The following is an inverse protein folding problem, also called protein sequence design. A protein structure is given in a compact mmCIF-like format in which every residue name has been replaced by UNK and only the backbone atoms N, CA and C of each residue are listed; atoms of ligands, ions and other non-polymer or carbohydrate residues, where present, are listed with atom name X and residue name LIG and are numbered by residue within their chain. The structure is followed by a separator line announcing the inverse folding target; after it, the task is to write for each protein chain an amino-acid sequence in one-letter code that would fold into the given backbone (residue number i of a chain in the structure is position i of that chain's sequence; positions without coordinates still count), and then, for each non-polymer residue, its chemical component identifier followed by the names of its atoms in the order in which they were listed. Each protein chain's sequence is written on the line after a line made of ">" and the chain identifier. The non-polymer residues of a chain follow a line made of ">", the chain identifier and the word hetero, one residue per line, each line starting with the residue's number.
data_IF_182243720586
#
_entry.id   IF_182243720586
#
_cell.length_a   1.000
_cell.length_b   1.000
_cell.length_c   1.000
_cell.angle_alpha   90.00
_cell.angle_beta   90.00
_cell.angle_gamma   90.00
#
_symmetry.space_group_name_H-M   'P 1'
#
loop_
_entity.id
_entity.type
_entity.pdbx_description
1 polymer ?
#
# COMPACT_ATOMS: atom_id res chain seq x y z
N UNK A 1 7.50 -35.34 -25.61
CA UNK A 1 7.63 -35.60 -24.27
C UNK A 1 6.38 -34.63 -23.51
N UNK A 2 5.58 -35.72 -22.89
CA UNK A 2 4.91 -34.67 -21.99
C UNK A 2 5.99 -34.35 -20.66
N UNK A 3 5.74 -32.32 -20.12
CA UNK A 3 6.68 -32.38 -19.14
C UNK A 3 5.52 -32.34 -17.81
N UNK A 4 5.81 -33.41 -16.97
CA UNK A 4 4.93 -33.85 -15.88
C UNK A 4 4.85 -32.53 -15.22
N UNK A 5 3.64 -32.12 -15.02
CA UNK A 5 3.13 -30.58 -14.58
C UNK A 5 3.89 -30.76 -13.00
N UNK A 6 4.82 -29.85 -12.63
CA UNK A 6 5.83 -29.69 -11.20
C UNK A 6 5.12 -29.50 -10.13
N UNK A 7 4.88 -30.16 -8.79
CA UNK A 7 4.12 -29.99 -7.86
C UNK A 7 4.13 -28.60 -7.01
N UNK A 8 3.23 -28.38 -6.68
CA UNK A 8 2.63 -26.84 -6.28
C UNK A 8 3.76 -26.77 -4.49
N UNK A 9 4.05 -25.39 -4.97
CA UNK A 9 5.23 -24.85 -3.66
C UNK A 9 4.50 -25.10 -2.07
N UNK A 10 4.85 -25.61 -1.56
CA UNK A 10 4.17 -25.14 0.04
C UNK A 10 4.87 -24.27 0.53
N UNK A 11 4.20 -23.80 1.88
CA UNK A 11 4.91 -22.54 2.77
C UNK A 11 6.20 -23.52 3.37
N UNK A 12 5.99 -24.59 3.71
CA UNK A 12 7.46 -25.38 4.09
C UNK A 12 8.97 -25.01 3.33
N UNK A 13 8.24 -25.41 2.11
CA UNK A 13 9.61 -25.35 0.68
C UNK A 13 9.82 -23.75 1.24
N UNK A 14 8.93 -22.78 0.91
CA UNK A 14 9.67 -21.23 0.84
C UNK A 14 10.37 -20.83 2.41
N UNK A 15 10.04 -21.48 3.03
CA UNK A 15 10.51 -21.15 4.90
C UNK A 15 11.83 -21.69 4.59
N UNK A 16 11.80 -22.85 4.02
CA UNK A 16 13.45 -23.83 3.71
C UNK A 16 14.21 -22.88 3.05
N UNK A 17 13.68 -22.23 1.65
CA UNK A 17 14.20 -21.43 0.96
C UNK A 17 15.02 -20.17 1.36
N UNK A 18 14.14 -19.16 2.33
CA UNK A 18 14.39 -18.02 2.77
C UNK A 18 15.69 -18.18 3.94
N UNK A 19 15.43 -18.94 4.74
CA UNK A 19 16.50 -19.50 5.57
C UNK A 19 18.29 -19.93 4.81
N UNK A 20 17.94 -20.78 3.77
CA UNK A 20 18.93 -20.77 3.44
C UNK A 20 19.98 -19.08 1.86
N UNK A 21 18.44 -18.97 1.79
CA UNK A 21 19.34 -17.14 1.17
C UNK A 21 19.71 -16.25 1.94
N UNK A 22 18.81 -16.05 3.36
CA UNK A 22 19.33 -15.00 4.26
C UNK A 22 20.89 -14.95 4.31
N UNK A 23 21.59 -15.76 5.14
CA UNK A 23 23.34 -15.27 4.75
C UNK A 23 23.99 -15.53 3.36
N UNK A 24 23.25 -15.64 2.34
CA UNK A 24 23.99 -15.19 0.88
C UNK A 24 23.32 -14.00 0.12
N UNK A 25 22.68 -13.30 1.14
CA UNK A 25 21.68 -11.96 0.50
C UNK A 25 22.20 -10.86 -0.38
N UNK A 26 23.50 -10.52 0.22
CA UNK A 26 24.51 -9.38 -0.32
C UNK A 26 24.93 -9.56 -1.83
N UNK A 27 25.30 -11.03 -1.93
CA UNK A 27 25.25 -11.58 -3.11
C UNK A 27 24.62 -11.72 -3.82
N UNK A 28 23.30 -12.49 -3.70
CA UNK A 28 22.20 -12.56 -4.47
C UNK A 28 21.71 -11.83 -5.19
N UNK A 29 21.64 -10.30 -4.52
CA UNK A 29 20.69 -8.67 -4.38
C UNK A 29 21.54 -8.19 -5.37
N UNK A 30 23.11 -8.55 -5.23
CA UNK A 30 24.01 -7.57 -6.20
C UNK A 30 23.41 -7.22 -7.37
N UNK A 31 23.54 -6.20 -7.68
CA UNK A 31 23.39 -5.51 -9.05
C UNK A 31 24.31 -5.50 -9.43
N UNK A 32 25.83 -5.53 -9.76
CA UNK A 32 26.38 -5.19 -10.85
C UNK A 32 26.25 -6.79 -11.27
N UNK A 33 26.32 -5.97 -12.61
CA UNK A 33 26.52 -7.30 -14.33
C UNK A 33 28.13 -7.96 -14.64
N UNK A 34 29.16 -7.68 -13.54
CA UNK A 34 30.03 -7.89 -14.39
C UNK A 34 30.45 -9.44 -14.02
N UNK A 35 31.36 -10.29 -15.35
CA UNK A 35 31.45 -11.71 -15.20
C UNK A 35 31.84 -12.30 -14.23
N UNK A 36 32.56 -11.84 -13.49
CA UNK A 36 33.10 -12.19 -12.05
C UNK A 36 31.98 -12.05 -11.07
N UNK A 37 30.87 -11.37 -10.38
CA UNK A 37 29.81 -11.03 -10.09
C UNK A 37 28.72 -11.87 -10.36
N UNK A 38 28.61 -12.34 -11.59
CA UNK A 38 27.37 -13.15 -12.10
C UNK A 38 28.03 -14.51 -12.20
N UNK A 39 29.00 -15.24 -12.15
CA UNK A 39 29.79 -16.54 -11.52
C UNK A 39 29.63 -16.32 -10.34
N UNK A 40 29.49 -15.96 -9.51
CA UNK A 40 29.87 -15.85 -8.20
C UNK A 40 27.98 -15.95 -7.47
N UNK A 41 27.48 -15.45 -8.08
CA UNK A 41 25.63 -15.61 -7.74
C UNK A 41 25.24 -16.84 -8.39
N UNK A 42 25.88 -17.55 -10.05
CA UNK A 42 25.05 -19.00 -10.37
C UNK A 42 26.23 -19.69 -9.21
N UNK A 43 27.28 -19.97 -8.90
CA UNK A 43 28.09 -20.68 -7.79
C UNK A 43 26.86 -20.81 -6.48
N UNK A 44 26.75 -19.53 -6.34
CA UNK A 44 26.02 -19.09 -4.42
C UNK A 44 24.34 -19.85 -5.42
N UNK A 45 23.73 -19.92 -5.94
CA UNK A 45 22.28 -20.71 -6.33
C UNK A 45 22.65 -21.79 -6.54
N UNK A 46 23.72 -22.09 -7.07
CA UNK A 46 23.80 -23.79 -7.30
C UNK A 46 24.14 -24.56 -5.75
N UNK A 47 25.13 -23.45 -5.06
CA UNK A 47 25.20 -24.47 -3.43
C UNK A 47 23.67 -24.30 -2.65
N UNK A 48 23.14 -23.16 -3.12
CA UNK A 48 21.51 -23.33 -2.48
C UNK A 48 20.58 -24.45 -2.90
N UNK A 49 21.16 -24.64 -4.21
CA UNK A 49 20.36 -26.03 -4.83
C UNK A 49 20.17 -27.14 -4.01
N UNK A 50 21.84 -27.20 -3.92
CA UNK A 50 21.90 -28.61 -3.54
C UNK A 50 21.57 -28.62 -1.96
N UNK A 51 21.75 -27.58 -0.56
CA UNK A 51 21.23 -27.77 0.51
C UNK A 51 19.95 -27.62 0.35
N UNK A 52 19.13 -27.09 -0.65
CA UNK A 52 17.53 -27.03 -0.54
C UNK A 52 17.09 -28.36 -0.67
N UNK A 53 17.85 -29.17 -1.93
CA UNK A 53 17.28 -30.34 -2.31
C UNK A 53 17.60 -31.21 -1.18
N UNK A 54 18.38 -31.15 -0.47
CA UNK A 54 19.21 -32.14 0.94
C UNK A 54 18.12 -31.63 1.71
N UNK A 55 16.98 -30.94 1.92
CA UNK A 55 16.48 -30.58 3.10
C UNK A 55 14.73 -30.51 2.53
N UNK A 56 14.78 -30.39 1.32
CA UNK A 56 13.00 -30.58 0.93
C UNK A 56 12.86 -32.23 0.44
N UNK A 57 11.79 -32.36 0.90
CA UNK A 57 11.08 -34.18 0.81
C UNK A 57 10.38 -34.07 -0.03
N UNK A 58 9.60 -33.25 -0.89
CA UNK A 58 8.48 -32.82 -2.41
C UNK A 58 8.67 -33.39 -3.82
N UNK A 59 10.13 -33.00 -3.53
CA UNK A 59 11.51 -33.53 -4.91
C UNK A 59 12.22 -32.36 -5.22
N UNK A 60 13.10 -32.71 -6.05
CA UNK A 60 14.00 -32.12 -6.60
C UNK A 60 13.78 -30.81 -7.67
N UNK A 61 13.96 -29.51 -7.04
CA UNK A 61 14.35 -28.19 -7.69
C UNK A 61 15.29 -27.91 -8.32
N UNK A 62 15.41 -27.48 -9.73
CA UNK A 62 16.10 -26.88 -10.37
C UNK A 62 16.45 -25.46 -9.61
N UNK A 63 17.45 -25.17 -10.27
CA UNK A 63 18.28 -23.08 -9.60
C UNK A 63 16.88 -22.46 -10.62
N UNK A 64 16.39 -22.49 -11.54
CA UNK A 64 15.48 -21.44 -11.90
C UNK A 64 14.27 -21.51 -11.66
N UNK A 65 13.81 -22.92 -11.06
CA UNK A 65 12.95 -22.72 -10.09
C UNK A 65 12.93 -22.34 -8.96
N UNK A 66 14.35 -22.32 -8.21
CA UNK A 66 14.17 -21.68 -6.89
C UNK A 66 14.27 -20.09 -7.12
N UNK A 67 14.95 -19.83 -7.93
CA UNK A 67 15.23 -18.64 -8.51
C UNK A 67 13.92 -17.82 -8.90
N UNK A 68 12.86 -18.54 -9.57
CA UNK A 68 11.37 -18.06 -9.91
C UNK A 68 10.68 -18.10 -8.62
N UNK A 69 10.61 -18.79 -8.02
CA UNK A 69 9.97 -19.20 -6.63
C UNK A 69 10.66 -17.92 -5.70
N UNK A 70 11.67 -17.36 -5.54
CA UNK A 70 12.31 -16.16 -4.44
C UNK A 70 11.84 -15.03 -4.93
N UNK A 71 11.63 -14.71 -6.69
CA UNK A 71 11.54 -13.56 -7.29
C UNK A 71 9.89 -12.95 -6.95
N UNK A 72 8.93 -14.58 -7.13
CA UNK A 72 7.45 -14.49 -6.99
C UNK A 72 7.30 -14.32 -5.15
N UNK A 73 8.05 -14.79 -4.00
CA UNK A 73 7.85 -14.19 -2.68
C UNK A 73 7.96 -12.56 -2.56
N UNK A 74 9.22 -12.08 -3.64
CA UNK A 74 10.00 -10.72 -3.75
C UNK A 74 8.66 -9.88 -3.84
N UNK A 75 7.88 -10.30 -4.98
CA UNK A 75 7.20 -9.80 -5.37
C UNK A 75 5.92 -9.86 -4.91
N UNK A 76 5.15 -10.89 -4.65
CA UNK A 76 4.34 -10.85 -3.50
C UNK A 76 4.59 -9.81 -2.34
N UNK A 77 5.43 -9.88 -1.39
CA UNK A 77 5.87 -8.89 -0.10
C UNK A 77 5.80 -7.27 -0.76
N UNK A 78 6.67 -7.12 -1.89
CA UNK A 78 5.96 -5.66 -2.70
C UNK A 78 4.79 -5.53 -2.36
N UNK A 79 4.36 -6.33 -2.93
CA UNK A 79 2.89 -6.40 -3.05
C UNK A 79 1.71 -5.99 -1.80
N UNK A 80 2.13 -7.04 -1.32
CA UNK A 80 1.70 -6.71 0.17
C UNK A 80 1.81 -5.77 1.62
N UNK A 81 3.25 -5.18 1.01
CA UNK A 81 3.80 -3.91 1.64
C UNK A 81 3.09 -2.79 1.26
N UNK A 82 2.33 -3.00 -0.04
CA UNK A 82 2.07 -1.29 -0.82
C UNK A 82 0.41 -1.86 -0.65
N UNK A 83 -0.68 -3.14 -0.52
CA UNK A 83 -1.68 -2.88 -0.32
C UNK A 83 -1.89 -2.67 1.41
N UNK A 84 -0.66 -3.07 2.20
CA UNK A 84 -0.88 -2.50 3.34
C UNK A 84 -0.71 -1.03 4.04
N UNK A 85 0.35 -0.27 2.83
CA UNK A 85 -0.02 1.22 3.20
C UNK A 85 -1.68 1.69 2.69
N UNK A 86 -1.91 0.91 1.69
CA UNK A 86 -3.10 1.44 1.37
C UNK A 86 -4.36 1.30 1.73
N UNK A 87 -4.13 0.14 2.84
CA UNK A 87 -5.06 -0.48 3.86
C UNK A 87 -4.90 0.30 5.21
N UNK A 88 -3.55 0.77 5.70
CA UNK A 88 -3.26 1.87 6.35
C UNK A 88 -4.18 3.03 6.16
N UNK A 89 -4.33 3.15 4.79
CA UNK A 89 -4.84 4.80 4.42
C UNK A 89 -6.09 4.51 4.59
N UNK A 90 -6.66 3.38 4.04
CA UNK A 90 -8.31 2.87 4.14
C UNK A 90 -8.83 2.60 5.37
N UNK A 91 -7.77 1.50 5.95
CA UNK A 91 -8.15 1.18 7.64
C UNK A 91 -7.31 1.41 8.38
N UNK A 92 -6.75 2.46 8.56
CA UNK A 92 -6.81 3.13 9.56
C UNK A 92 -7.97 3.19 10.77
N UNK A 93 -7.98 3.09 11.54
CA UNK A 93 -9.58 2.63 12.20
C UNK A 93 -9.96 4.33 12.61
N UNK A 94 -9.68 4.69 11.44
CA UNK A 94 -11.16 5.51 11.28
C UNK A 94 -12.11 5.61 12.26
N UNK A 95 -12.57 6.08 13.75
CA UNK A 95 -13.42 6.80 14.16
C UNK A 95 -13.89 7.15 13.22
N UNK A 96 -15.16 7.13 12.23
CA UNK A 96 -15.91 7.71 10.98
C UNK A 96 -16.33 9.00 11.61
N UNK A 97 -15.38 9.94 11.74
CA UNK A 97 -16.06 11.66 11.95
C UNK A 97 -16.56 11.42 10.65
N UNK A 98 -18.03 11.77 10.65
CA UNK A 98 -18.15 11.97 9.51
C UNK A 98 -18.77 13.59 8.94
N UNK A 99 -18.87 13.73 7.59
CA UNK A 99 -18.36 14.57 7.14
C UNK A 99 -18.66 15.80 7.96
N UNK A 100 -19.85 15.98 8.47
CA UNK A 100 -20.71 16.41 9.62
C UNK A 100 -19.79 16.90 10.29
N UNK A 101 -19.13 15.94 10.90
CA UNK A 101 -18.39 16.04 12.23
C UNK A 101 -17.21 16.91 12.01
N UNK A 102 -16.60 16.61 10.80
CA UNK A 102 -15.47 17.55 10.59
C UNK A 102 -15.67 18.69 10.50
N UNK A 103 -16.81 18.93 9.91
CA UNK A 103 -17.63 20.52 9.37
C UNK A 103 -17.43 20.92 10.83
N UNK A 104 -18.34 20.44 12.02
CA UNK A 104 -18.31 20.82 13.07
C UNK A 104 -16.90 20.60 14.26
N UNK A 105 -16.00 20.24 14.00
CA UNK A 105 -15.07 20.38 14.32
C UNK A 105 -14.25 21.28 13.92
N UNK A 106 -13.82 21.34 12.23
CA UNK A 106 -13.79 22.90 11.86
C UNK A 106 -14.19 24.61 11.99
N UNK A 107 -15.97 24.53 12.55
CA UNK A 107 -16.47 25.55 12.82
C UNK A 107 -15.88 25.98 14.00
N UNK A 108 -16.11 24.84 15.22
CA UNK A 108 -15.49 25.25 16.61
C UNK A 108 -13.92 25.41 16.50
N UNK A 109 -13.18 24.88 15.94
CA UNK A 109 -11.45 25.80 16.03
C UNK A 109 -11.88 27.10 15.07
N UNK A 110 -12.64 27.46 14.09
CA UNK A 110 -12.67 28.77 13.30
C UNK A 110 -13.53 29.63 14.85
N UNK A 111 -14.16 29.19 15.27
CA UNK A 111 -14.78 30.39 16.23
C UNK A 111 -13.30 30.38 17.93
N UNK A 112 -12.93 29.32 17.74
CA UNK A 112 -11.69 29.76 19.07
C UNK A 112 -10.27 29.98 18.24
N UNK A 113 -10.16 30.27 16.79
CA UNK A 113 -9.04 30.55 16.46
C UNK A 113 -8.26 31.48 16.99
N UNK A 114 -8.81 33.00 17.43
CA UNK A 114 -7.62 33.50 17.93
C UNK A 114 -7.74 33.65 19.35
N UNK A 115 -8.15 32.52 20.10
CA UNK A 115 -7.72 32.35 21.50
C UNK A 115 -6.46 30.68 21.31
N UNK A 116 -7.03 30.33 20.37
CA UNK A 116 -5.87 29.28 19.91
C UNK A 116 -4.46 29.73 19.67
N UNK A 117 -4.05 30.78 18.59
CA UNK A 117 -3.21 31.79 18.71
C UNK A 117 -2.42 32.64 19.67
N UNK A 118 -3.06 32.83 20.73
CA UNK A 118 -2.75 33.46 22.19
C UNK A 118 -1.74 32.45 22.70
N UNK A 119 -1.14 33.35 23.76
CA UNK A 119 -0.27 32.47 24.63
C UNK A 119 -0.77 30.79 24.97
N UNK A 120 0.26 30.35 24.49
CA UNK A 120 1.03 28.82 25.21
C UNK A 120 0.20 28.38 26.51
N UNK A 121 -0.01 29.15 27.39
CA UNK A 121 -0.17 28.67 28.42
C UNK A 121 -2.09 28.32 28.56
N UNK A 122 -3.05 28.94 27.96
CA UNK A 122 -4.68 28.98 27.46
C UNK A 122 -4.36 27.68 26.76
N UNK A 123 -3.81 27.09 26.24
CA UNK A 123 -4.15 26.13 24.56
C UNK A 123 -5.33 24.98 25.23
N UNK A 124 -4.76 24.68 26.58
CA UNK A 124 -5.65 22.95 27.16
C UNK A 124 -6.29 23.49 27.33
N UNK A 125 -6.92 24.75 27.76
CA UNK A 125 -8.53 25.35 28.45
C UNK A 125 -9.58 25.31 27.06
N UNK A 126 -8.57 26.04 26.21
CA UNK A 126 -9.13 26.22 24.68
C UNK A 126 -9.73 24.91 24.24
N UNK A 127 -8.57 23.84 24.18
CA UNK A 127 -9.13 22.34 23.70
C UNK A 127 -10.04 21.29 24.36
N UNK A 128 -9.94 21.83 25.31
CA UNK A 128 -11.34 21.75 26.57
C UNK A 128 -12.75 21.65 26.04
N UNK A 129 -12.29 23.38 26.00
CA UNK A 129 -14.20 24.04 25.56
C UNK A 129 -14.44 23.36 23.99
N UNK A 130 -13.51 23.59 23.43
CA UNK A 130 -14.24 22.97 22.22
C UNK A 130 -14.52 20.87 22.16
N UNK A 131 -13.74 20.28 22.89
CA UNK A 131 -14.16 19.15 23.29
C UNK A 131 -15.53 19.22 23.92
N UNK A 132 -15.85 19.56 24.94
CA UNK A 132 -16.69 19.59 25.50
C UNK A 132 -18.04 19.96 24.67
N UNK A 133 -17.76 21.43 23.72
CA UNK A 133 -18.84 21.70 22.97
C UNK A 133 -19.02 20.65 21.37
N UNK A 134 -17.78 20.12 21.02
CA UNK A 134 -17.44 19.36 20.20
C UNK A 134 -18.76 18.09 20.44
N UNK A 135 -18.87 17.42 21.70
CA UNK A 135 -19.58 15.99 22.22
C UNK A 135 -20.68 16.57 22.32
N UNK A 136 -21.13 17.42 22.87
CA UNK A 136 -22.28 18.09 23.13
C UNK A 136 -23.10 17.98 21.54
N UNK A 137 -22.26 18.41 20.33
CA UNK A 137 -23.28 18.32 18.87
C UNK A 137 -22.67 17.35 18.18
N UNK A 138 -22.36 16.59 18.41
CA UNK A 138 -21.61 15.16 17.28
C UNK A 138 -22.74 13.61 17.75
N UNK A 139 -22.71 13.28 16.66
CA UNK A 139 -23.71 11.81 17.58
C UNK A 139 -23.29 10.48 17.67
N UNK A 140 -21.92 10.24 17.23
CA UNK A 140 -20.89 9.02 17.18
C UNK A 140 -20.63 8.77 18.44
N UNK A 141 -20.50 9.41 19.70
CA UNK A 141 -20.19 9.19 20.80
C UNK A 141 -18.60 10.03 21.38
N UNK A 142 -18.52 10.31 23.06
CA UNK A 142 -17.83 11.29 23.06
C UNK A 142 -16.33 10.91 22.23
N UNK A 143 -15.69 11.82 22.30
CA UNK A 143 -14.09 12.28 21.89
C UNK A 143 -13.19 12.62 22.90
N UNK A 144 -12.27 12.85 23.26
CA UNK A 144 -10.78 12.68 23.65
C UNK A 144 -10.44 13.51 23.69
N UNK A 145 -9.82 14.94 24.19
CA UNK A 145 -9.02 15.77 23.42
C UNK A 145 -7.76 15.62 22.51
N UNK A 146 -7.01 14.62 22.82
CA UNK A 146 -6.26 14.36 22.23
C UNK A 146 -6.67 12.97 20.56
N UNK A 147 -8.23 12.92 20.47
CA UNK A 147 -8.93 12.51 19.51
C UNK A 147 -8.62 13.23 18.76
N UNK A 148 -9.38 14.44 19.20
CA UNK A 148 -9.74 15.57 18.65
C UNK A 148 -8.06 16.44 17.86
N UNK A 149 -7.31 16.72 18.80
CA UNK A 149 -6.13 17.30 18.32
C UNK A 149 -5.79 16.50 17.01
N UNK A 150 -5.60 15.25 16.96
CA UNK A 150 -5.27 13.87 16.00
C UNK A 150 -5.85 14.44 14.99
N UNK A 151 -7.69 14.32 14.58
CA UNK A 151 -8.66 15.07 13.79
C UNK A 151 -7.98 16.09 13.44
N UNK A 152 -7.83 17.31 13.77
CA UNK A 152 -7.42 18.32 13.65
C UNK A 152 -6.14 18.43 12.43
N UNK A 153 -5.45 17.64 12.94
CA UNK A 153 -3.83 17.43 12.16
C UNK A 153 -3.96 16.85 11.58
N UNK A 154 -4.67 15.69 10.68
CA UNK A 154 -5.25 15.15 10.02
C UNK A 154 -6.06 15.97 8.84
N UNK A 155 -7.25 16.84 9.10
CA UNK A 155 -7.61 17.84 8.58
C UNK A 155 -6.79 18.81 7.50
N UNK A 156 -5.73 19.38 8.52
CA UNK A 156 -4.94 20.23 8.47
C UNK A 156 -4.21 19.56 7.00
N UNK A 157 -3.42 18.20 7.39
CA UNK A 157 -2.46 17.35 6.18
C UNK A 157 -3.49 16.72 4.85
N UNK A 158 -4.81 17.08 5.38
CA UNK A 158 -5.62 16.94 3.60
C UNK A 158 -5.50 17.89 2.86
N UNK A 159 -6.08 19.11 4.21
CA UNK A 159 -6.40 20.35 3.15
C UNK A 159 -5.06 20.95 2.44
N UNK A 160 -3.62 20.96 3.22
CA UNK A 160 -2.06 20.40 2.47
C UNK A 160 -1.80 20.21 1.12
N UNK A 161 -2.35 18.67 1.38
CA UNK A 161 -2.40 17.87 -0.01
C UNK A 161 -3.26 18.09 -1.01
N UNK A 162 -4.54 18.93 -1.16
CA UNK A 162 -5.11 18.96 -2.06
C UNK A 162 -5.00 20.71 -2.57
N UNK A 163 -3.88 21.60 -1.90
CA UNK A 163 -3.21 22.52 -2.08
C UNK A 163 -2.40 22.20 -3.51
N UNK A 164 -1.13 21.06 -2.80
CA UNK A 164 -0.21 20.58 -3.68
C UNK A 164 -0.88 19.97 -4.76
N UNK A 165 -2.07 19.25 -5.28
CA UNK A 165 -2.37 18.41 -6.01
C UNK A 165 -2.99 19.52 -7.27
N UNK A 166 -3.77 20.91 -6.61
CA UNK A 166 -4.00 22.19 -7.38
C UNK A 166 -2.78 22.50 -7.94
N UNK A 167 -1.75 23.09 -7.25
CA UNK A 167 -0.36 23.39 -7.63
C UNK A 167 0.04 22.86 -8.90
N UNK A 168 0.26 21.55 -8.56
CA UNK A 168 0.66 20.17 -9.62
C UNK A 168 -0.05 20.36 -11.12
N UNK A 169 -1.31 20.43 -11.02
CA UNK A 169 -2.34 20.21 -12.05
C UNK A 169 -2.44 21.75 -12.78
N UNK A 170 -2.14 22.74 -11.78
CA UNK A 170 -1.85 24.09 -12.92
C UNK A 170 -0.66 24.15 -13.29
N UNK A 171 0.03 23.51 -13.10
CA UNK A 171 1.50 23.80 -13.81
C UNK A 171 2.02 22.77 -14.72
N UNK A 172 0.83 21.73 -14.72
CA UNK A 172 1.09 20.69 -15.68
C UNK A 172 0.29 21.31 -17.33
N UNK A 173 -0.88 22.07 -16.48
CA UNK A 173 -1.82 22.40 -17.51
C UNK A 173 -1.03 23.94 -18.45
N UNK A 174 -0.28 24.58 -18.51
CA UNK A 174 0.53 25.58 -19.23
C UNK A 174 0.58 25.89 -20.80
N UNK A 175 -0.10 24.60 -21.59
CA UNK A 175 -0.08 24.37 -23.03
C UNK A 175 -1.64 24.39 -23.45
N UNK A 176 -2.52 25.35 -23.14
CA UNK A 176 -3.83 25.16 -23.89
C UNK A 176 -4.92 25.02 -23.25
N UNK A 177 -5.05 26.71 -22.52
CA UNK A 177 -6.46 26.91 -22.50
C UNK A 177 -7.71 26.05 -22.27
N UNK A 178 -7.82 26.15 -20.77
CA UNK A 178 -9.39 25.49 -20.25
C UNK A 178 -9.32 25.09 -18.82
N UNK A 179 -10.07 26.14 -18.51
CA UNK A 179 -10.34 26.43 -16.78
C UNK A 179 -11.23 25.55 -16.40
N UNK A 180 -10.37 24.58 -16.02
CA UNK A 180 -10.80 23.13 -14.94
C UNK A 180 -11.64 23.98 -13.77
N UNK A 181 -12.97 23.67 -13.66
CA UNK A 181 -13.86 23.93 -12.37
C UNK A 181 -13.54 22.90 -11.88
N UNK A 182 -12.49 22.83 -10.65
CA UNK A 182 -12.55 21.80 -9.85
C UNK A 182 -13.16 22.12 -8.21
N UNK A 183 -14.44 21.83 -8.13
CA UNK A 183 -14.95 22.01 -6.88
C UNK A 183 -14.25 21.03 -5.69
N UNK A 184 -13.27 22.08 -5.01
CA UNK A 184 -12.79 21.47 -3.86
C UNK A 184 -13.94 21.50 -3.18
N UNK A 185 -14.21 20.09 -1.60
CA UNK A 185 -14.62 20.00 -0.66
C UNK A 185 -15.05 21.16 -0.03
N UNK A 186 -16.28 21.58 0.33
CA UNK A 186 -16.67 22.34 1.38
C UNK A 186 -15.52 22.94 2.72
N UNK A 187 -15.54 21.32 3.30
CA UNK A 187 -14.49 21.46 4.32
C UNK A 187 -13.27 22.17 3.94
N UNK A 188 -12.79 21.68 2.76
CA UNK A 188 -11.17 21.84 2.15
C UNK A 188 -11.70 23.45 2.08
N UNK A 189 -12.12 24.48 1.37
CA UNK A 189 -11.83 25.73 1.52
C UNK A 189 -12.22 26.08 2.46
N UNK A 190 -12.90 25.83 3.72
CA UNK A 190 -12.79 26.45 5.21
C UNK A 190 -11.44 26.03 5.80
N UNK A 191 -10.76 24.78 5.80
CA UNK A 191 -9.59 24.67 6.42
C UNK A 191 -8.42 25.97 5.26
N UNK A 192 -8.70 26.00 4.16
CA UNK A 192 -7.98 27.05 4.00
C UNK A 192 -8.23 28.17 4.11
N UNK A 193 -9.43 28.82 4.56
CA UNK A 193 -9.63 30.40 5.26
C UNK A 193 -8.84 29.96 6.36
N UNK A 194 -8.79 28.47 7.39
CA UNK A 194 -8.31 29.20 8.42
C UNK A 194 -6.68 29.08 8.60
N UNK A 195 -5.63 28.83 7.46
CA UNK A 195 -4.62 28.51 7.40
C UNK A 195 -3.70 30.27 6.98
N UNK A 196 -4.95 31.44 6.77
CA UNK A 196 -4.45 31.92 6.40
C UNK A 196 -3.41 32.65 4.82
N UNK A 197 -2.63 33.69 5.25
CA UNK A 197 -1.68 33.91 4.23
C UNK A 197 -0.13 33.09 4.22
N UNK A 198 -0.25 32.35 5.33
CA UNK A 198 0.80 31.57 5.81
C UNK A 198 1.23 30.36 4.52
N UNK A 199 0.43 30.20 3.79
CA UNK A 199 1.13 29.80 2.50
C UNK A 199 1.14 30.45 0.94
N UNK A 200 1.28 31.83 1.48
CA UNK A 200 2.50 32.21 0.34
C UNK A 200 3.51 31.93 -0.14
N UNK A 201 3.13 31.34 -0.95
CA UNK A 201 4.61 30.35 -1.57
C UNK A 201 5.91 31.31 -1.49
N UNK A 202 6.62 31.38 -0.70
CA UNK A 202 7.92 32.48 -1.01
C UNK A 202 8.67 32.09 -1.95
N UNK A 203 8.29 33.35 -2.60
CA UNK A 203 9.02 33.97 -4.26
C UNK A 203 10.63 33.71 -4.01
N UNK A 204 10.62 32.19 -4.82
CA UNK A 204 11.99 32.46 -4.77
C UNK A 204 12.67 33.24 -5.87
N UNK A 205 13.31 33.63 -5.64
CA UNK A 205 13.46 35.33 -7.02
C UNK A 205 14.60 34.15 -7.86
N UNK A 206 15.15 33.53 -7.76
CA UNK A 206 15.43 32.08 -8.66
C UNK A 206 14.71 30.90 -9.13
N UNK A 207 13.59 31.06 -9.09
CA UNK A 207 12.98 29.81 -10.05
C UNK A 207 12.56 30.13 -11.04
N UNK A 208 13.04 31.37 -11.33
CA UNK A 208 12.69 31.40 -12.81
C UNK A 208 14.14 30.85 -13.74
N UNK A 209 13.78 29.54 -14.43
CA UNK A 209 14.96 28.68 -15.07
C UNK A 209 14.39 29.57 -16.66
N UNK A 210 13.91 30.63 -16.98
CA UNK A 210 13.62 31.75 -18.03
C UNK A 210 14.51 32.41 -18.55
N UNK A 211 15.64 33.02 -17.81
CA UNK A 211 16.18 34.18 -17.42
C UNK A 211 17.81 33.32 -17.90
N UNK A 212 17.79 32.87 -18.74
CA UNK A 212 19.76 32.89 -19.53
C UNK A 212 20.15 34.34 -19.81
N UNK A 213 20.60 35.05 -19.34
CA UNK A 213 21.44 36.38 -20.13
C UNK A 213 22.22 35.95 -21.51
N UNK A 214 21.26 36.71 -22.56
CA UNK A 214 21.70 36.62 -23.87
C UNK A 214 22.90 37.19 -24.04
N UNK A 215 23.42 36.74 -24.65
CA UNK A 215 25.24 36.99 -24.86
C UNK A 215 25.44 38.16 -25.16
N UNK A 216 25.91 38.76 -24.80
CA UNK A 216 26.57 40.29 -24.89
C UNK A 216 27.16 40.19 -25.68
N UNK A 217 27.00 40.46 -27.37
CA UNK A 217 27.83 41.11 -28.14
C UNK A 217 29.22 41.49 -27.82
N UNK A 218 29.98 41.84 -27.03
CA UNK A 218 31.25 42.64 -27.41
C UNK A 218 31.41 43.50 -28.69
N UNK A 219 31.23 44.88 -29.01
CA UNK A 219 31.67 45.08 -30.11
C UNK A 219 33.31 45.47 -29.68
N UNK A 220 34.27 44.90 -30.21
CA UNK A 220 36.34 45.24 -30.08
C UNK A 220 35.84 46.23 -30.79
N UNK A 221 36.33 47.43 -30.03
CA UNK A 221 37.43 48.97 -30.48
C UNK A 221 38.40 47.93 -31.23
N UNK A 222 38.99 48.37 -32.16
CA UNK A 222 40.15 48.50 -32.46
C UNK A 222 41.30 49.50 -32.33
N UNK A 223 42.34 48.53 -31.94
CA UNK A 223 43.43 49.71 -31.88
C UNK A 223 44.44 49.54 -32.83
N UNK A 224 45.62 49.84 -33.12
CA UNK A 224 46.10 49.57 -34.16
C UNK A 224 47.71 49.05 -33.74
N UNK A 225 48.50 47.94 -34.66
CA UNK A 225 49.57 47.69 -35.40
C UNK A 225 50.42 46.78 -34.34
N UNK A 226 50.27 45.34 -34.95
CA UNK A 226 52.59 45.29 -35.23
C UNK A 226 52.47 43.72 -35.86
N UNK A 227 52.98 43.78 -37.31
CA UNK A 227 53.91 42.92 -37.86
C UNK A 227 52.98 41.62 -38.16
N UNK A 228 52.96 41.46 -39.50
CA UNK A 228 52.63 40.17 -40.52
C UNK A 228 54.01 39.23 -40.46
N UNK A 229 53.89 38.02 -40.15
CA UNK A 229 54.67 36.91 -40.96
C UNK A 229 53.99 35.51 -40.53
N UNK A 230 53.24 35.05 -42.16
CA UNK A 230 53.51 34.39 -42.82
C UNK A 230 54.14 32.71 -42.88
N UNK A 231 53.67 32.23 -43.17
CA UNK A 231 53.74 30.65 -43.22
C UNK A 231 54.17 29.27 -42.90
N UNK A 232 53.17 28.47 -43.02
CA UNK A 232 53.49 26.99 -43.29
C UNK A 232 54.38 25.89 -41.85
N UNK A 233 53.62 25.11 -41.65
CA UNK A 233 54.71 24.41 -41.48
C UNK A 233 53.87 23.16 -40.50
N UNK A 234 53.25 21.70 -40.71
CA UNK A 234 53.51 20.58 -40.42
C UNK A 234 54.03 20.19 -39.07
N UNK A 235 53.20 19.59 -37.97
CA UNK A 235 54.56 18.34 -37.22
C UNK A 235 53.86 18.49 -35.93
N UNK A 236 52.69 17.00 -35.29
CA UNK A 236 53.20 16.41 -34.37
C UNK A 236 52.78 16.88 -33.10
N UNK A 237 52.40 15.60 -32.23
CA UNK A 237 51.59 16.05 -30.76
C UNK A 237 52.83 16.14 -29.65
N UNK A 238 52.50 17.21 -28.81
CA UNK A 238 53.13 17.53 -27.67
C UNK A 238 52.52 16.84 -26.41
N UNK A 239 53.74 15.52 -25.97
CA UNK A 239 53.11 15.22 -24.60
C UNK A 239 53.45 16.11 -23.43
N UNK A 240 52.40 16.44 -22.51
CA UNK A 240 52.27 16.87 -21.25
C UNK A 240 53.04 16.24 -20.09
N UNK A 241 54.24 16.50 -19.87
CA UNK A 241 54.65 16.25 -18.69
C UNK A 241 54.42 17.08 -17.53
N UNK A 242 53.51 16.81 -16.78
CA UNK A 242 53.16 17.58 -15.58
C UNK A 242 54.20 17.29 -14.34
N UNK A 243 54.98 18.17 -14.10
CA UNK A 243 55.75 18.57 -12.78
C UNK A 243 54.99 18.43 -11.21
N UNK A 244 55.32 17.54 -10.76
CA UNK A 244 54.73 17.41 -9.26
C UNK A 244 55.56 18.72 -8.64
N UNK A 245 54.91 19.71 -8.25
CA UNK A 245 55.56 20.33 -7.05
C UNK A 245 54.23 20.55 -6.07
N UNK A 246 54.68 20.09 -4.79
CA UNK A 246 53.40 20.00 -3.37
C UNK A 246 53.08 21.21 -3.15
N UNK A 247 51.85 22.21 -2.42
CA UNK A 247 51.91 22.63 -1.57
C UNK A 247 50.58 22.36 -0.80
N UNK A 248 50.39 21.84 0.54
CA UNK A 248 49.47 21.60 1.17
C UNK A 248 48.70 22.67 1.44
N UNK A 249 47.39 22.50 1.61
CA UNK A 249 46.36 23.34 1.96
C UNK A 249 45.21 22.97 2.46
N UNK A 250 45.13 22.09 3.83
CA UNK A 250 43.81 21.42 4.49
C UNK A 250 42.92 22.25 3.99
N UNK A 251 41.87 21.79 3.61
CA UNK A 251 40.37 22.23 4.35
C UNK A 251 39.52 20.75 4.36
N UNK A 252 39.55 20.31 5.57
CA UNK A 252 38.79 19.28 5.66
C UNK A 252 36.99 19.12 5.68
N UNK A 253 36.49 18.95 4.77
CA UNK A 253 34.64 19.25 4.77
C UNK A 253 34.56 17.36 4.41
N UNK A 254 33.70 16.74 5.42
CA UNK A 254 33.68 15.57 5.76
C UNK A 254 32.18 15.17 4.97
N UNK A 255 32.06 14.30 4.14
CA UNK A 255 31.25 13.95 3.16
C UNK A 255 30.77 13.03 4.13
N UNK A 256 29.21 13.56 4.56
CA UNK A 256 28.19 12.52 5.73
C UNK A 256 27.31 11.65 4.77
N UNK A 257 28.49 10.25 4.36
CA UNK A 257 27.47 8.88 3.73
C UNK A 257 26.84 8.79 5.24
N UNK A 258 25.50 9.09 4.43
CA UNK A 258 24.28 8.43 5.04
C UNK A 258 24.31 6.98 4.50
N UNK A 259 24.48 5.97 5.50
CA UNK A 259 24.32 4.62 5.71
C UNK A 259 23.15 4.60 6.20
N UNK A 260 21.76 4.47 5.34
CA UNK A 260 20.53 3.66 5.83
C UNK A 260 20.66 2.21 6.07
N UNK A 261 21.07 2.15 7.34
CA UNK A 261 20.92 0.89 8.02
C UNK A 261 19.88 1.48 9.14
N UNK A 262 18.61 0.70 8.63
CA UNK A 262 17.28 0.93 9.33
C UNK A 262 16.70 0.01 8.42
N UNK A 263 16.09 -1.26 9.11
CA UNK A 263 14.98 -2.38 8.79
C UNK A 263 15.12 -3.33 8.37
N UNK A 264 15.84 -4.73 9.39
CA UNK A 264 16.03 -5.78 9.46
C UNK A 264 15.76 -6.17 11.26
N UNK A 265 15.02 -5.79 11.84
CA UNK A 265 15.05 -5.56 13.37
C UNK A 265 13.52 -6.01 13.94
N UNK A 266 12.15 -6.06 12.80
CA UNK A 266 11.15 -6.06 13.09
C UNK A 266 10.53 -7.68 12.76
N UNK A 267 11.77 -8.49 12.62
CA UNK A 267 11.27 -9.94 12.31
C UNK A 267 11.30 -10.76 13.72
N UNK A 268 11.91 -10.49 14.33
CA UNK A 268 12.29 -11.60 15.63
C UNK A 268 11.39 -11.18 17.16
N UNK A 269 10.90 -10.22 17.10
CA UNK A 269 9.89 -10.64 18.32
C UNK A 269 8.29 -10.39 18.12
N UNK A 270 7.87 -12.06 18.40
CA UNK A 270 6.90 -12.12 18.25
C UNK A 270 6.76 -13.75 19.04
N UNK A 271 7.67 -14.42 19.79
CA UNK A 271 7.59 -15.18 20.76
C UNK A 271 8.41 -15.38 21.75
N UNK A 272 7.71 -15.22 23.15
CA UNK A 272 7.77 -16.28 24.38
C UNK A 272 6.93 -15.37 25.61
N UNK A 273 5.70 -16.01 25.72
CA UNK A 273 5.79 -17.19 27.12
C UNK A 273 5.49 -16.06 28.41
N UNK A 274 4.51 -16.71 29.09
CA UNK A 274 4.24 -16.31 30.23
C UNK A 274 3.15 -17.11 30.80
N UNK A 275 3.07 -18.82 30.52
CA UNK A 275 2.01 -19.62 30.98
C UNK A 275 2.99 -19.87 31.93
N UNK A 276 2.89 -19.43 33.52
CA UNK A 276 2.56 -19.86 34.48
C UNK A 276 1.61 -21.57 34.70
N UNK A 277 2.31 -22.09 35.09
CA UNK A 277 1.62 -23.58 35.41
C UNK A 277 0.99 -23.78 36.57
N UNK A 278 0.18 -23.44 36.61
CA UNK A 278 -0.93 -23.95 38.02
C UNK A 278 -1.51 -24.94 37.38
N UNK A 279 -1.08 -26.46 38.23
CA UNK A 279 -1.73 -27.79 38.09
C UNK A 279 -3.33 -27.49 39.00
N UNK A 280 -3.99 -27.69 38.47
CA UNK A 280 -5.39 -28.23 39.36
C UNK A 280 -5.95 -29.45 38.73
N UNK A 281 -5.55 -30.26 39.80
CA UNK A 281 -6.50 -31.79 39.24
C UNK A 281 -7.64 -31.54 39.46
N UNK A 282 -8.54 -31.98 38.47
CA UNK A 282 -9.57 -32.21 38.32
C UNK A 282 -10.05 -33.82 37.59
N UNK A 283 -10.84 -34.12 39.06
CA UNK A 283 -10.96 -35.81 38.90
C UNK A 283 -12.48 -35.71 37.91
N UNK A 284 -12.58 -36.24 36.51
CA UNK A 284 -13.50 -36.83 36.13
C UNK A 284 -14.24 -38.05 36.30
N UNK A 285 -15.71 -37.68 36.73
CA UNK A 285 -16.29 -39.43 36.74
C UNK A 285 -16.91 -39.35 35.18
N UNK A 286 -16.47 -40.32 34.69
CA UNK A 286 -17.50 -41.27 33.73
C UNK A 286 -18.71 -41.38 33.98
N UNK A 287 -19.76 -40.83 33.07
CA UNK A 287 -21.05 -41.56 32.57
C UNK A 287 -21.05 -41.36 31.78
N UNK A 288 -22.20 -42.21 30.71
CA UNK A 288 -23.33 -42.31 30.20
C UNK A 288 -23.37 -41.43 28.40
N UNK A 289 -23.24 -42.60 27.02
CA UNK A 289 -23.86 -42.71 26.88
C UNK A 289 -24.94 -41.92 25.58
N UNK A 290 -24.41 -42.61 24.04
CA UNK A 290 -25.54 -42.23 23.12
C UNK A 290 -25.66 -40.58 22.03
N UNK A 291 -26.72 -40.74 21.06
CA UNK A 291 -26.21 -41.56 20.12
C UNK A 291 -25.78 -40.08 19.03
N UNK A 292 -24.91 -40.81 17.71
CA UNK A 292 -24.54 -40.45 16.25
C UNK A 292 -26.25 -39.60 15.57
N UNK A 293 -25.45 -38.38 15.46
CA UNK A 293 -26.12 -37.66 14.15
C UNK A 293 -25.21 -37.06 13.10
N UNK A 294 -25.31 -38.05 12.08
CA UNK A 294 -24.70 -37.76 10.98
C UNK A 294 -25.06 -36.94 9.96
N UNK A 295 -24.29 -35.50 10.00
CA UNK A 295 -24.87 -34.34 9.61
C UNK A 295 -23.69 -34.58 7.99
N UNK A 296 -24.54 -35.14 6.65
CA UNK A 296 -23.78 -35.07 5.76
C UNK A 296 -23.46 -33.08 5.16
N UNK A 297 -22.30 -32.67 5.19
CA UNK A 297 -22.15 -31.30 4.51
C UNK A 297 -21.76 -32.43 2.75
N UNK A 298 -22.43 -32.30 1.89
CA UNK A 298 -22.76 -32.26 0.56
C UNK A 298 -22.13 -30.71 0.12
N UNK A 299 -20.69 -30.55 0.19
CA UNK A 299 -19.88 -29.31 -0.77
C UNK A 299 -20.08 -30.13 -2.45
N UNK A 300 -21.12 -29.60 -3.11
CA UNK A 300 -21.40 -29.49 -4.46
C UNK A 300 -19.96 -28.50 -5.53
N UNK A 301 -19.13 -28.87 -5.62
CA UNK A 301 -18.03 -28.53 -6.07
C UNK A 301 -18.76 -28.77 -8.09
N UNK A 302 -19.14 -27.98 -8.35
CA UNK A 302 -19.86 -27.04 -9.86
C UNK A 302 -18.48 -27.18 -10.97
N UNK A 303 -18.44 -28.25 -11.64
CA UNK A 303 -17.24 -29.33 -12.62
C UNK A 303 -17.22 -27.51 -13.57
N UNK A 304 -16.56 -26.60 -13.48
CA UNK A 304 -16.20 -26.06 -14.83
C UNK A 304 -15.29 -26.50 -16.13
N UNK A 305 -16.38 -26.67 -17.15
CA UNK A 305 -16.64 -26.54 -18.45
C UNK A 305 -15.31 -25.91 -19.22
N UNK A 306 -14.37 -26.46 -19.90
CA UNK A 306 -13.84 -25.86 -20.28
C UNK A 306 -13.71 -25.22 -21.75
N UNK A 307 -13.19 -24.31 -22.13
CA UNK A 307 -13.04 -22.81 -23.44
C UNK A 307 -12.21 -23.53 -24.83
N UNK A 308 -12.74 -24.27 -25.58
CA UNK A 308 -12.25 -24.76 -26.50
C UNK A 308 -11.01 -23.04 -27.10
N UNK A 309 -9.59 -23.28 -26.59
CA UNK A 309 -8.96 -22.49 -27.65
C UNK A 309 -8.89 -22.78 -29.05
N UNK A 310 -8.93 -22.27 -30.11
CA UNK A 310 -8.65 -22.58 -31.44
C UNK A 310 -7.88 -21.44 -32.01
N UNK A 311 -7.02 -21.10 -32.16
CA UNK A 311 -6.22 -19.70 -32.64
C UNK A 311 -5.69 -19.91 -33.96
N UNK A 312 -5.64 -19.60 -34.73
CA UNK A 312 -4.87 -19.18 -36.22
C UNK A 312 -3.50 -20.19 -36.90
N UNK A 313 -4.13 -21.22 -37.82
CA UNK A 313 -3.27 -21.58 -38.50
C UNK A 313 -2.80 -20.28 -40.00
N UNK A 314 -1.47 -20.55 -40.23
CA UNK A 314 -1.31 -18.86 -41.21
C UNK A 314 -1.26 -19.76 -42.59
N UNK A 315 -2.06 -19.13 -43.73
CA UNK A 315 -1.62 -19.44 -45.30
C UNK A 315 -1.03 -18.82 -45.83
N UNK A 316 -0.57 -19.17 -46.83
CA UNK A 316 0.76 -18.75 -47.36
C UNK A 316 0.96 -17.51 -48.41
N UNK A 317 1.19 -16.28 -49.03
CA UNK A 317 1.24 -15.64 -49.87
C UNK A 317 1.12 -16.40 -51.02
N UNK A 318 -0.35 -15.57 -51.60
CA UNK A 318 -0.64 -15.26 -53.10
C UNK A 318 -0.73 -13.99 -53.82
N UNK A 319 0.24 -14.23 -54.68
CA UNK A 319 0.18 -12.44 -55.17
C UNK A 319 -1.03 -12.37 -56.33
N UNK A 320 -1.76 -11.15 -55.86
CA UNK A 320 -3.28 -10.92 -56.49
C UNK A 320 -2.92 -10.17 -57.63
N UNK A 321 -3.75 -10.78 -58.88
CA UNK A 321 -3.99 -9.83 -60.09
C UNK A 321 -4.85 -9.13 -59.97
N UNK A 322 -4.70 -7.78 -59.97
CA UNK A 322 -5.79 -6.64 -60.61
C UNK A 322 -7.07 -6.50 -61.50
N UNK A 323 -7.63 -7.26 -60.90
CA UNK A 323 -9.12 -7.37 -61.41
C UNK A 323 -10.05 -6.24 -61.20
N UNK A 324 -10.34 -4.99 -62.36
CA UNK A 324 -11.43 -4.81 -62.35
C UNK A 324 -13.13 -4.39 -61.04
N UNK A 325 -12.83 -3.90 -60.05
CA UNK A 325 -14.04 -4.15 -58.66
C UNK A 325 -15.22 -3.64 -59.61
N UNK A 326 -16.19 -4.14 -59.58
CA UNK A 326 -17.83 -4.60 -60.26
C UNK A 326 -17.99 -4.06 -59.02
N UNK A 327 -19.03 -2.94 -58.86
CA UNK A 327 -19.97 -2.15 -57.87
C UNK A 327 -20.57 -3.01 -56.50
N UNK A 328 -20.39 -4.46 -57.43
CA UNK A 328 -21.31 -5.70 -56.18
C UNK A 328 -20.27 -5.65 -55.24
N UNK A 329 -19.13 -6.07 -55.07
CA UNK A 329 -18.03 -6.08 -54.49
C UNK A 329 -17.45 -5.16 -53.10
N UNK A 330 -17.90 -4.22 -53.30
CA UNK A 330 -17.92 -2.95 -53.03
C UNK A 330 -19.01 -3.14 -52.12
N UNK A 331 -20.33 -3.60 -52.24
CA UNK A 331 -21.48 -3.49 -51.28
C UNK A 331 -21.44 -5.02 -50.51
N UNK A 332 -20.85 -6.23 -50.84
CA UNK A 332 -20.29 -7.01 -50.23
C UNK A 332 -19.48 -6.45 -48.98
N UNK A 333 -18.62 -6.07 -49.47
CA UNK A 333 -17.10 -5.63 -48.70
C UNK A 333 -17.98 -4.88 -47.29
N UNK A 334 -18.75 -4.26 -47.66
CA UNK A 334 -19.54 -2.63 -46.57
C UNK A 334 -20.41 -3.61 -45.49
N UNK A 335 -21.28 -4.47 -46.36
CA UNK A 335 -21.99 -5.41 -45.47
C UNK A 335 -21.66 -6.20 -44.38
N UNK A 336 -19.99 -6.75 -45.21
CA UNK A 336 -19.18 -7.93 -43.79
C UNK A 336 -18.78 -6.74 -43.06
N UNK A 337 -18.21 -5.72 -43.12
CA UNK A 337 -18.02 -4.37 -42.26
C UNK A 337 -19.06 -4.22 -41.43
N UNK A 338 -20.00 -4.10 -41.88
CA UNK A 338 -21.32 -3.49 -40.95
C UNK A 338 -21.21 -4.80 -40.25
N UNK A 339 -21.44 -5.98 -40.59
CA UNK A 339 -21.77 -7.12 -40.02
C UNK A 339 -20.75 -7.68 -38.86
N UNK A 340 -19.48 -7.22 -39.27
CA UNK A 340 -18.32 -7.35 -37.63
C UNK A 340 -18.17 -6.18 -37.22
N UNK A 341 -18.63 -5.25 -37.27
CA UNK A 341 -19.27 -3.94 -36.43
C UNK A 341 -20.51 -4.75 -35.14
N UNK A 342 -21.23 -4.86 -36.09
CA UNK A 342 -22.14 -5.67 -35.05
C UNK A 342 -22.33 -6.27 -34.13
N UNK A 343 -21.44 -7.58 -34.78
CA UNK A 343 -20.76 -8.55 -33.68
C UNK A 343 -20.06 -7.89 -32.80
N UNK A 344 -19.18 -6.98 -32.83
CA UNK A 344 -18.30 -6.44 -31.60
C UNK A 344 -19.38 -5.74 -31.09
N UNK A 345 -20.43 -5.03 -31.38
CA UNK A 345 -21.10 -4.44 -29.94
C UNK A 345 -21.45 -5.37 -29.04
N UNK A 346 -22.39 -6.15 -29.84
CA UNK A 346 -22.88 -7.73 -29.27
C UNK A 346 -21.76 -8.25 -28.14
N UNK A 347 -20.53 -8.18 -28.38
CA UNK A 347 -19.80 -8.94 -27.32
C UNK A 347 -19.15 -7.55 -26.05
N UNK A 348 -19.03 -6.67 -26.48
CA UNK A 348 -19.30 -4.99 -25.47
C UNK A 348 -20.96 -5.29 -24.23
N UNK A 349 -21.66 -5.53 -25.09
CA UNK A 349 -22.88 -6.26 -24.11
C UNK A 349 -22.68 -6.98 -23.47
N UNK A 350 -22.61 -8.37 -23.57
CA UNK A 350 -22.12 -9.50 -22.74
C UNK A 350 -20.92 -9.41 -21.82
N UNK A 351 -20.21 -8.29 -22.24
CA UNK A 351 -18.84 -8.15 -21.55
C UNK A 351 -19.54 -7.14 -19.96
N UNK A 352 -20.38 -5.93 -20.38
CA UNK A 352 -21.17 -5.42 -19.45
C UNK A 352 -22.24 -5.73 -18.44
N UNK A 353 -22.94 -6.95 -19.43
CA UNK A 353 -24.07 -7.69 -18.33
C UNK A 353 -22.96 -8.56 -17.51
N UNK A 354 -21.86 -9.29 -17.94
CA UNK A 354 -21.05 -10.45 -17.05
C UNK A 354 -20.52 -9.61 -15.62
N UNK A 355 -19.94 -8.43 -16.09
CA UNK A 355 -19.11 -7.14 -15.16
C UNK A 355 -20.62 -7.01 -13.88
N UNK A 356 -21.73 -6.31 -14.72
CA UNK A 356 -22.88 -6.28 -13.54
C UNK A 356 -23.06 -7.19 -12.79
N UNK A 357 -23.08 -8.96 -13.68
CA UNK A 357 -23.72 -9.70 -12.50
C UNK A 357 -22.26 -10.26 -11.47
N UNK A 358 -21.07 -10.06 -12.12
CA UNK A 358 -19.95 -9.86 -10.77
C UNK A 358 -20.08 -8.49 -9.59
N UNK A 359 -20.60 -7.51 -10.17
CA UNK A 359 -20.75 -6.18 -9.15
C UNK A 359 -21.89 -6.88 -8.03
N UNK A 360 -22.67 -7.34 -9.15
CA UNK A 360 -24.22 -8.14 -8.01
C UNK A 360 -23.74 -9.17 -7.06
N UNK A 361 -23.11 -10.27 -7.31
CA UNK A 361 -22.33 -11.48 -6.61
C UNK A 361 -21.59 -10.97 -5.43
N UNK A 362 -21.08 -9.75 -5.70
CA UNK A 362 -19.79 -9.29 -5.15
C UNK A 362 -20.72 -8.39 -4.12
N UNK A 363 -21.77 -7.94 -3.82
CA UNK A 363 -22.30 -7.32 -3.26
C UNK A 363 -23.57 -8.01 -2.28
N UNK A 364 -23.90 -9.24 -2.77
CA UNK A 364 -24.43 -10.50 -2.06
C UNK A 364 -23.78 -11.00 -1.26
N UNK A 365 -22.68 -11.39 -1.15
CA UNK A 365 -21.53 -12.08 -0.20
C UNK A 365 -20.66 -10.69 0.69
N UNK A 366 -20.64 -9.33 0.48
CA UNK A 366 -21.02 -8.78 1.25
C UNK A 366 -21.70 -8.50 2.30
N UNK A 367 -22.92 -8.68 2.11
CA UNK A 367 -24.70 -8.33 2.44
C UNK A 367 -23.90 -9.67 3.56
N UNK A 368 -24.11 -10.77 3.03
CA UNK A 368 -23.75 -12.20 3.79
C UNK A 368 -22.95 -12.49 5.02
N UNK A 369 -21.59 -11.64 4.85
CA UNK A 369 -20.61 -11.29 5.42
C UNK A 369 -21.55 -10.62 6.67
N UNK A 370 -21.70 -9.38 6.21
CA UNK A 370 -22.27 -8.69 7.15
C UNK A 370 -23.38 -9.14 8.38
N UNK A 371 -24.28 -10.25 7.67
CA UNK A 371 -25.34 -10.65 8.55
C UNK A 371 -24.53 -12.10 9.28
N UNK A 372 -23.56 -12.58 8.85
CA UNK A 372 -22.67 -13.86 9.97
C UNK A 372 -22.27 -12.44 10.65
N UNK A 373 -21.73 -11.42 10.52
CA UNK A 373 -20.94 -10.87 11.97
C UNK A 373 -22.27 -9.87 12.76
N UNK A 374 -22.98 -9.92 12.13
CA UNK A 374 -24.36 -9.69 13.13
C UNK A 374 -25.21 -10.30 14.10
N UNK A 375 -25.08 -12.02 13.57
CA UNK A 375 -25.29 -12.84 14.64
C UNK A 375 -23.98 -13.15 15.18
N UNK A 376 -22.95 -13.16 15.34
CA UNK A 376 -21.92 -13.35 16.10
C UNK A 376 -22.23 -12.76 17.36
N UNK A 377 -22.46 -11.31 16.74
CA UNK A 377 -22.81 -10.19 17.76
C UNK A 377 -23.47 -10.19 18.40
N UNK A 378 -24.41 -10.99 17.97
CA UNK A 378 -25.64 -11.37 19.15
C UNK A 378 -25.47 -12.56 20.22
N UNK A 379 -24.96 -13.43 19.75
CA UNK A 379 -24.51 -14.65 20.65
C UNK A 379 -24.12 -14.09 21.21
N UNK A 380 -22.69 -13.70 20.79
CA UNK A 380 -21.97 -12.90 22.25
C UNK A 380 -22.58 -12.32 23.51
N UNK A 381 -23.24 -11.13 22.89
CA UNK A 381 -24.08 -10.87 23.83
C UNK A 381 -24.92 -11.72 24.84
N UNK A 382 -25.98 -12.42 24.17
CA UNK A 382 -26.51 -13.52 24.94
C UNK A 382 -25.75 -13.70 25.82
N UNK A 383 -24.15 -14.79 25.47
CA UNK A 383 -23.29 -15.16 25.99
C UNK A 383 -22.97 -14.75 27.38
N UNK A 384 -22.82 -12.98 27.45
CA UNK A 384 -22.44 -12.28 28.51
C UNK A 384 -23.49 -11.77 29.51
N UNK A 385 -24.33 -11.54 29.27
CA UNK A 385 -25.96 -11.90 29.84
C UNK A 385 -26.18 -12.87 30.67
N UNK A 386 -25.44 -14.24 30.10
CA UNK A 386 -26.07 -15.68 30.81
C UNK A 386 -24.86 -15.36 31.67
N UNK A 387 -23.75 -15.23 31.33
CA UNK A 387 -22.83 -15.11 32.50
C UNK A 387 -22.83 -14.00 33.78
N UNK A 388 -23.09 -13.15 33.31
CA UNK A 388 -24.07 -11.83 34.30
C UNK A 388 -24.80 -12.46 35.05
N UNK A 389 -25.92 -13.10 34.74
CA UNK A 389 -27.07 -14.21 35.36
C UNK A 389 -26.27 -14.58 36.23
N UNK A 390 -25.15 -15.02 36.03
CA UNK A 390 -24.70 -16.79 36.93
C UNK A 390 -23.81 -16.31 37.51
N UNK A 391 -23.01 -15.18 37.49
CA UNK A 391 -22.50 -14.25 38.53
C UNK A 391 -23.07 -13.59 39.86
N UNK A 392 -24.38 -13.34 39.15
CA UNK A 392 -25.52 -12.22 40.06
C UNK A 392 -25.63 -13.31 40.82
N UNK A 393 -25.90 -14.51 40.53
CA UNK A 393 -26.52 -16.46 41.33
C UNK A 393 -25.51 -16.67 42.16
N UNK A 394 -24.30 -16.49 41.88
CA UNK A 394 -23.37 -17.01 42.61
C UNK A 394 -23.06 -16.05 44.05
N UNK A 395 -22.92 -14.87 43.75
CA UNK A 395 -23.11 -13.44 44.27
C UNK A 395 -23.83 -13.39 45.45
N UNK A 396 -25.35 -13.98 45.24
CA UNK A 396 -26.63 -13.49 46.21
C UNK A 396 -26.38 -14.95 46.81
N UNK A 397 -25.70 -15.83 46.65
CA UNK A 397 -25.64 -17.18 47.21
C UNK A 397 -24.55 -17.04 48.45
N UNK A 398 -23.32 -16.37 47.93
CA UNK A 398 -22.11 -15.80 48.91
C UNK A 398 -22.63 -15.40 50.18
N UNK A 399 -23.58 -14.06 49.58
CA UNK A 399 -24.81 -13.47 50.54
C UNK A 399 -25.35 -14.14 51.44
N UNK A 400 -25.92 -15.25 51.29
CA UNK A 400 -27.18 -16.14 51.65
C UNK A 400 -26.24 -16.27 53.12
N UNK A 401 -24.92 -17.20 52.30
CA UNK A 401 -23.91 -17.77 53.33
C UNK A 401 -23.24 -16.93 54.61
N UNK A 402 -22.98 -15.91 54.04
CA UNK A 402 -22.27 -15.53 55.11
C UNK A 402 -23.34 -14.40 55.78
N UNK A 403 -24.82 -14.29 55.49
CA UNK A 403 -25.73 -14.17 56.62
C UNK A 403 -25.75 -15.35 57.75
N UNK A 404 -26.17 -16.65 57.06
CA UNK A 404 -26.06 -17.74 57.93
C UNK A 404 -24.84 -17.63 58.94
N UNK A 405 -23.90 -17.54 58.89
CA UNK A 405 -22.42 -17.94 59.66
C UNK A 405 -22.76 -16.55 60.30
N UNK A 406 -22.92 -15.64 60.40
CA UNK A 406 -23.53 -14.07 61.17
C UNK A 406 -24.32 -14.80 62.19
N UNK A 407 -25.42 -15.10 61.90
CA UNK A 407 -26.36 -15.70 62.76
C UNK A 407 -26.20 -16.82 63.35
N UNK A 408 -25.18 -17.99 63.41
CA UNK A 408 -24.63 -18.50 63.83
C UNK A 408 -23.46 -18.29 65.25
N UNK A 409 -22.75 -17.44 64.84
CA UNK A 409 -22.10 -16.83 65.81
C UNK A 409 -23.16 -15.70 66.78
N UNK A 410 -23.89 -15.21 66.66
CA UNK A 410 -24.97 -14.63 67.27
C UNK A 410 -25.37 -15.71 68.41
N UNK A 411 -26.08 -16.61 67.58
CA UNK A 411 -26.71 -17.57 68.70
C UNK A 411 -25.31 -18.49 69.83
N UNK A 412 -24.03 -18.13 69.20
CA UNK A 412 -22.99 -18.88 70.04
C UNK A 412 -22.75 -17.62 71.12
N UNK A 413 -22.77 -16.92 71.11
CA UNK A 413 -22.71 -16.02 72.16
C UNK A 413 -23.44 -15.58 72.69
#
# INVERSE_FOLDING_TARGET
>A
MATKRSRNVTDAERNILLKLIQPHMSIIENTKTDGTSNKIKLNTWENIRHQYNALQSTGERTTTQLKAMFDTMKRKTRKDKSSDRVNTYIYQPNSTTTERENEVLVDLLLTNKPSIDSSIDNQDEVWKTIAESYNQLQTSGKKTIEELKKCNKRLQKSASLDINKENVSNQTYKTGGGKSEHQSSSISSKVMGMMGNRLESLECPYDCDGDFPGILQTSYEELPGIAKKQSCGSGSPIYYTVGLDAQAVSTSTPCRNVLVKDNIEWLLNSNDSSAKESAMDISIHDNTDQPNKKNDFQTKYKKITAVPSKLHELLPNKKVPVTHTTANKVYESLENISNQRLGLNTTKEKFHEHYNDLKIKKAKIELEIAEIEREMLIEKLKSDKEHYISQYKQDKLREEILEHELNQKKQTL
#
